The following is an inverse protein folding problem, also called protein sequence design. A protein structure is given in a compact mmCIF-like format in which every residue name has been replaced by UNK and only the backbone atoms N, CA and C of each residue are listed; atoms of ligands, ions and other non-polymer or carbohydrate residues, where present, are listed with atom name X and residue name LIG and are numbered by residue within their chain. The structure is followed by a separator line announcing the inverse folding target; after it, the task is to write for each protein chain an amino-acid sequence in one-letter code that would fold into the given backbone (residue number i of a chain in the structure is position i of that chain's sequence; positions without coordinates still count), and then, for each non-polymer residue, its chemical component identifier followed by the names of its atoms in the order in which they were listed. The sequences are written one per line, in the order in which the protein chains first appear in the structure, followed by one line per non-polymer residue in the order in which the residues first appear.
data_IF_335321885825
#
_entry.id   IF_335321885825
#
_cell.length_a   1.000
_cell.length_b   1.000
_cell.length_c   1.000
_cell.angle_alpha   90.00
_cell.angle_beta   90.00
_cell.angle_gamma   90.00
#
_symmetry.space_group_name_H-M   'P 1'
#
loop_
_entity.id
_entity.type
_entity.pdbx_description
1 polymer ?
#
# COMPACT_ATOMS: atom_id res chain seq x y z
N UNK A 1 0.28 20.47 28.22
CA UNK A 1 -0.86 20.03 27.56
C UNK A 1 -1.62 19.17 28.45
N UNK A 2 -1.04 17.87 29.26
CA UNK A 2 -1.90 16.70 29.48
C UNK A 2 -1.82 16.81 30.61
N UNK A 3 -1.00 17.54 31.17
CA UNK A 3 -1.26 17.70 33.07
C UNK A 3 -2.70 18.43 33.43
N UNK A 4 -3.41 18.64 33.27
CA UNK A 4 -4.28 19.49 33.50
C UNK A 4 -5.67 19.11 32.48
N UNK A 5 -7.03 18.95 32.79
CA UNK A 5 -8.25 18.49 32.37
C UNK A 5 -8.64 19.74 31.21
N UNK A 6 -8.44 20.93 31.29
CA UNK A 6 -8.81 22.46 30.42
C UNK A 6 -7.84 22.12 29.46
N UNK A 7 -6.19 21.83 29.27
CA UNK A 7 -5.82 21.76 28.53
C UNK A 7 -6.14 20.40 27.34
N UNK A 8 -5.98 19.38 27.66
CA UNK A 8 -6.65 18.26 27.19
C UNK A 8 -8.34 18.64 26.27
N UNK A 9 -9.07 18.86 26.86
CA UNK A 9 -10.32 19.24 26.65
C UNK A 9 -9.99 20.35 25.18
N UNK A 10 -9.15 21.68 25.39
CA UNK A 10 -8.46 22.35 24.66
C UNK A 10 -8.17 21.26 23.37
N UNK A 11 -7.35 20.35 23.84
CA UNK A 11 -6.90 19.29 22.48
C UNK A 11 -7.84 19.20 21.99
N UNK A 12 -8.09 17.85 22.72
CA UNK A 12 -9.27 17.34 21.86
C UNK A 12 -10.04 17.74 21.34
N UNK A 13 -10.92 18.94 21.86
CA UNK A 13 -12.22 19.76 20.87
C UNK A 13 -11.45 20.37 19.74
N UNK A 14 -9.90 20.86 19.62
CA UNK A 14 -9.40 21.35 18.66
C UNK A 14 -8.90 20.42 17.13
N UNK A 15 -8.49 19.26 17.57
CA UNK A 15 -8.02 18.25 17.05
C UNK A 15 -9.48 17.47 16.16
N UNK A 16 -10.63 17.53 17.08
CA UNK A 16 -11.63 17.21 16.40
C UNK A 16 -12.25 18.15 15.32
N UNK A 17 -11.95 19.17 15.77
CA UNK A 17 -12.78 20.57 14.38
C UNK A 17 -11.99 20.42 13.59
N UNK A 18 -10.36 20.76 13.84
CA UNK A 18 -9.47 20.48 12.47
C UNK A 18 -9.90 19.80 11.16
N UNK A 19 -9.89 18.22 12.27
CA UNK A 19 -10.00 17.20 11.35
C UNK A 19 -11.32 17.12 10.04
N UNK A 20 -12.20 17.73 11.02
CA UNK A 20 -13.39 18.06 10.46
C UNK A 20 -13.27 19.10 9.07
N UNK A 21 -13.03 20.30 9.52
CA UNK A 21 -12.79 21.20 9.15
C UNK A 21 -12.16 21.00 7.73
N UNK A 22 -11.11 19.90 7.68
CA UNK A 22 -9.77 19.42 6.42
C UNK A 22 -10.26 18.00 6.11
N UNK A 23 -11.53 17.75 6.36
CA UNK A 23 -12.25 16.36 6.05
C UNK A 23 -11.53 15.62 6.02
N UNK A 24 -10.49 14.93 6.82
CA UNK A 24 -10.15 13.95 7.49
C UNK A 24 -11.00 13.01 8.44
N UNK A 25 -10.79 11.72 7.71
CA UNK A 25 -11.60 10.82 8.48
C UNK A 25 -11.36 10.54 9.89
N UNK A 26 -9.75 10.90 10.48
CA UNK A 26 -9.55 9.97 11.65
C UNK A 26 -7.73 11.39 12.03
N UNK A 27 -7.51 10.84 13.00
CA UNK A 27 -6.39 11.73 14.01
C UNK A 27 -5.07 10.61 14.45
N UNK A 28 -4.12 10.39 14.71
CA UNK A 28 -3.24 10.11 14.53
C UNK A 28 -1.93 10.91 15.24
N UNK A 29 -2.32 10.33 16.77
CA UNK A 29 -0.85 10.98 18.10
C UNK A 29 0.46 10.35 17.61
N UNK A 30 1.73 10.94 16.80
CA UNK A 30 1.80 10.85 17.18
C UNK A 30 3.53 11.35 18.02
N UNK A 31 3.81 11.07 19.39
CA UNK A 31 4.48 11.80 20.12
C UNK A 31 5.49 10.68 20.45
N UNK A 32 6.77 11.23 20.25
CA UNK A 32 8.52 10.53 20.48
C UNK A 32 8.87 11.36 21.59
N UNK A 33 9.14 10.59 22.67
CA UNK A 33 7.98 9.57 23.74
C UNK A 33 7.80 10.49 24.70
N UNK A 34 6.68 9.61 25.69
CA UNK A 34 6.80 10.27 26.62
C UNK A 34 7.70 10.32 27.64
N UNK A 35 8.15 10.80 28.76
CA UNK A 35 8.98 10.96 29.36
C UNK A 35 9.30 10.82 30.82
N UNK A 36 7.88 10.63 31.27
CA UNK A 36 8.12 10.16 32.78
C UNK A 36 6.76 9.15 33.11
N UNK A 37 6.43 8.73 34.26
CA UNK A 37 5.45 7.37 34.54
C UNK A 37 4.17 8.78 34.60
N UNK A 38 4.52 9.60 35.24
CA UNK A 38 3.22 10.64 34.84
C UNK A 38 2.78 11.38 33.78
N UNK A 39 3.57 11.32 32.67
CA UNK A 39 3.44 11.56 31.22
C UNK A 39 2.56 10.22 30.46
N UNK A 40 3.01 8.94 31.01
CA UNK A 40 2.12 7.55 31.04
C UNK A 40 0.49 7.04 31.16
N UNK A 41 0.34 7.91 32.86
CA UNK A 41 -0.54 8.07 33.17
C UNK A 41 -1.84 9.28 32.57
N UNK A 42 -1.15 10.41 32.22
CA UNK A 42 -2.14 10.83 31.62
C UNK A 42 -2.58 11.23 30.09
N UNK A 43 -0.90 10.25 29.59
CA UNK A 43 -1.76 9.64 28.41
C UNK A 43 -2.76 8.98 28.34
N UNK A 44 -2.70 7.76 28.89
CA UNK A 44 -4.45 6.97 29.29
C UNK A 44 -5.41 7.68 29.32
N UNK A 45 -5.24 8.67 30.26
CA UNK A 45 -6.66 9.97 30.69
C UNK A 45 -7.11 10.31 29.57
N UNK A 46 -5.70 10.97 28.25
CA UNK A 46 -6.09 11.84 27.44
C UNK A 46 -7.05 11.24 26.31
N UNK A 47 -6.30 9.63 26.46
CA UNK A 47 -7.09 8.73 25.47
C UNK A 47 -8.64 8.40 25.50
N UNK A 48 -8.74 7.96 26.35
CA UNK A 48 -10.16 8.13 27.55
C UNK A 48 -11.03 9.24 26.98
N UNK A 49 -10.95 10.60 27.24
CA UNK A 49 -11.02 11.83 27.08
C UNK A 49 -11.82 12.08 25.77
N UNK A 50 -10.87 11.70 24.79
CA UNK A 50 -10.96 11.67 23.27
C UNK A 50 -11.63 10.82 22.82
N UNK A 51 -11.45 9.74 22.62
CA UNK A 51 -12.56 8.66 22.22
C UNK A 51 -13.99 9.26 22.72
N UNK A 52 -14.40 9.47 24.01
CA UNK A 52 -15.48 9.90 24.65
C UNK A 52 -16.15 11.23 23.53
N UNK A 53 -15.22 11.69 23.46
CA UNK A 53 -15.56 12.99 22.70
C UNK A 53 -15.55 12.83 21.31
N UNK A 54 -15.22 12.12 20.52
CA UNK A 54 -15.14 11.48 19.32
C UNK A 54 -16.62 11.05 19.07
N UNK A 55 -16.95 10.03 19.80
CA UNK A 55 -18.26 9.35 19.94
C UNK A 55 -19.33 10.22 20.34
N UNK A 56 -19.06 11.22 21.10
CA UNK A 56 -19.94 12.41 21.25
C UNK A 56 -20.43 13.18 20.01
N UNK A 57 -19.01 13.77 19.57
CA UNK A 57 -19.41 14.58 18.47
C UNK A 57 -20.22 13.87 17.40
N UNK A 58 -19.60 12.15 17.24
CA UNK A 58 -20.38 11.71 16.19
C UNK A 58 -22.15 11.13 16.30
N UNK A 59 -22.43 11.46 17.15
CA UNK A 59 -23.51 11.25 17.95
C UNK A 59 -24.22 12.41 17.38
N UNK A 60 -23.68 13.73 17.59
CA UNK A 60 -24.53 15.24 17.90
C UNK A 60 -24.24 15.50 16.86
N UNK A 61 -23.78 15.03 15.51
CA UNK A 61 -23.77 15.63 14.49
C UNK A 61 -23.87 14.88 13.29
N UNK A 62 -24.42 13.43 13.63
CA UNK A 62 -25.11 12.21 12.64
C UNK A 62 -23.98 11.78 12.20
N UNK A 63 -21.99 12.02 11.78
CA UNK A 63 -21.26 12.17 11.16
C UNK A 63 -20.55 10.91 11.49
N UNK A 64 -20.11 9.99 11.15
CA UNK A 64 -19.23 8.60 11.15
C UNK A 64 -17.95 9.39 12.06
N UNK A 65 -17.88 8.40 13.05
CA UNK A 65 -16.82 8.44 14.52
C UNK A 65 -15.22 8.92 13.87
N UNK A 66 -14.87 9.82 14.05
CA UNK A 66 -13.31 9.61 13.56
C UNK A 66 -12.29 8.78 13.99
N UNK A 67 -11.41 8.13 13.01
CA UNK A 67 -10.55 6.92 13.19
C UNK A 67 -9.65 7.72 14.57
N UNK A 68 -9.16 7.09 15.65
CA UNK A 68 -7.60 7.51 16.14
C UNK A 68 -7.09 6.38 16.26
N UNK A 69 -5.67 6.86 15.85
CA UNK A 69 -4.75 6.13 15.75
C UNK A 69 -3.84 6.58 16.97
N UNK A 70 -2.30 5.55 16.64
CA UNK A 70 -1.28 6.27 17.90
C UNK A 70 0.06 5.20 17.15
N UNK A 71 1.18 6.33 17.02
CA UNK A 71 2.14 6.07 17.13
C UNK A 71 3.01 5.37 18.19
N UNK A 72 3.53 4.20 18.02
CA UNK A 72 3.94 3.32 19.45
C UNK A 72 5.60 3.19 19.22
N UNK A 73 6.49 2.86 20.40
CA UNK A 73 7.56 2.71 19.99
C UNK A 73 7.86 1.06 20.01
N UNK A 74 8.82 0.97 19.66
CA UNK A 74 8.95 -0.90 19.56
C UNK A 74 9.03 -1.56 20.84
N UNK A 75 9.26 -1.39 21.66
CA UNK A 75 8.67 -1.76 23.03
C UNK A 75 7.48 -1.02 23.56
N UNK A 76 6.59 -1.47 24.52
CA UNK A 76 5.41 -0.67 25.37
C UNK A 76 6.53 -0.58 26.61
N UNK A 77 7.50 -0.98 26.75
CA UNK A 77 8.37 -0.72 28.34
C UNK A 77 9.21 0.28 28.05
N UNK A 78 9.41 0.97 29.18
CA UNK A 78 10.52 2.23 29.74
C UNK A 78 11.01 2.01 31.32
N UNK A 79 11.83 2.84 31.23
CA UNK A 79 12.69 2.89 32.64
C UNK A 79 11.92 3.44 33.83
N UNK A 80 10.93 3.86 32.99
CA UNK A 80 9.88 4.74 34.32
C UNK A 80 8.76 4.12 34.10
N UNK A 81 8.21 3.39 33.20
CA UNK A 81 7.33 2.21 33.36
C UNK A 81 6.53 1.74 31.91
N UNK A 82 5.17 1.73 31.67
CA UNK A 82 4.92 0.81 30.59
C UNK A 82 3.92 1.67 29.88
N UNK A 83 3.64 1.94 28.39
CA UNK A 83 2.51 2.52 27.99
C UNK A 83 1.19 2.06 28.79
N UNK A 84 0.10 3.03 28.66
CA UNK A 84 -1.08 2.65 28.91
C UNK A 84 -2.08 1.53 28.30
N UNK A 85 -1.62 0.54 27.99
CA UNK A 85 -2.25 -0.55 26.94
C UNK A 85 -3.62 -0.91 27.27
N UNK A 86 -4.14 -1.05 28.55
CA UNK A 86 -5.39 -0.77 28.31
C UNK A 86 -6.12 0.43 28.00
N UNK A 87 -5.78 1.31 28.49
CA UNK A 87 -6.11 2.53 27.39
C UNK A 87 -6.30 3.18 26.24
N UNK A 88 -4.96 2.66 25.15
CA UNK A 88 -4.80 2.60 23.94
C UNK A 88 -5.78 1.32 23.23
N UNK A 89 -5.94 -0.06 23.77
CA UNK A 89 -6.68 -0.98 23.33
C UNK A 89 -8.10 -0.46 23.28
N UNK A 90 -8.38 0.22 24.46
CA UNK A 90 -10.33 0.03 24.33
C UNK A 90 -10.29 1.37 23.57
N UNK A 91 -9.17 2.70 23.46
CA UNK A 91 -9.41 4.10 22.85
C UNK A 91 -9.38 4.60 21.21
N UNK A 92 -7.98 3.58 20.87
CA UNK A 92 -7.99 3.42 19.33
C UNK A 92 -8.20 2.51 19.03
N UNK A 93 -8.48 3.12 17.54
CA UNK A 93 -9.15 1.73 16.62
C UNK A 93 -7.68 1.21 16.14
N UNK A 94 -6.83 1.77 15.63
CA UNK A 94 -5.11 0.85 15.88
C UNK A 94 -3.79 1.37 16.22
N UNK A 95 -3.09 0.99 16.72
CA UNK A 95 -1.53 1.60 16.86
C UNK A 95 -0.67 1.01 15.42
N UNK A 96 0.11 2.21 15.82
CA UNK A 96 0.81 1.92 14.47
C UNK A 96 2.69 1.37 15.16
N UNK A 97 3.58 0.82 15.23
CA UNK A 97 4.63 0.26 15.76
C UNK A 97 5.56 1.15 15.06
N UNK A 98 6.67 2.14 15.62
CA UNK A 98 7.68 2.56 14.42
C UNK A 98 9.04 1.63 15.01
N UNK A 99 9.64 0.51 13.94
CA UNK A 99 9.99 -0.93 14.02
C UNK A 99 11.10 -0.24 12.90
N UNK A 100 11.77 1.18 13.11
CA UNK A 100 12.85 1.14 12.54
C UNK A 100 13.74 2.37 13.43
N UNK A 101 14.95 2.83 12.63
CA UNK A 101 15.67 3.90 13.32
C UNK A 101 16.55 3.68 15.05
N UNK A 102 16.46 1.79 14.80
CA UNK A 102 16.98 0.87 16.22
C UNK A 102 18.34 1.94 16.39
N UNK A 103 19.23 2.09 15.22
CA UNK A 103 20.62 2.55 15.31
C UNK A 103 20.52 3.36 14.65
N UNK A 104 21.50 4.45 15.40
CA UNK A 104 22.10 5.64 13.97
C UNK A 104 23.59 5.84 14.15
N UNK A 105 23.66 6.29 12.92
CA UNK A 105 25.04 6.86 12.55
C UNK A 105 25.60 8.03 13.34
N UNK A 106 24.91 8.88 14.07
CA UNK A 106 25.02 9.98 14.95
C UNK A 106 25.17 9.81 16.21
N UNK A 107 24.89 8.34 16.45
CA UNK A 107 24.79 7.92 18.03
C UNK A 107 26.00 6.61 18.54
N UNK A 108 26.29 5.88 16.93
CA UNK A 108 27.12 4.79 17.17
C UNK A 108 28.40 4.73 16.22
N UNK A 109 29.03 3.74 16.56
CA UNK A 109 30.53 4.03 15.79
C UNK A 109 30.59 2.41 15.17
N UNK A 110 29.79 2.03 14.70
CA UNK A 110 29.41 0.49 14.44
C UNK A 110 28.36 0.68 13.39
N UNK A 111 28.37 0.00 11.82
CA UNK A 111 27.35 -0.26 11.50
C UNK A 111 25.85 -0.69 11.71
N UNK A 112 24.96 -0.94 11.61
CA UNK A 112 24.10 -1.94 12.21
C UNK A 112 22.57 -1.55 11.20
N UNK A 113 21.72 -2.74 11.90
CA UNK A 113 20.35 -2.57 10.71
C UNK A 113 19.51 -2.00 11.36
N UNK A 114 19.15 -0.79 10.90
CA UNK A 114 18.52 -0.01 11.77
C UNK A 114 16.85 -0.37 11.37
N UNK A 115 16.60 -1.52 11.44
CA UNK A 115 15.04 -1.59 10.95
C UNK A 115 14.99 -3.37 10.88
N UNK A 116 16.00 -3.84 11.20
CA UNK A 116 16.22 -4.99 11.93
C UNK A 116 14.69 -6.17 11.87
N UNK A 117 14.42 -7.23 11.42
CA UNK A 117 13.12 -7.77 11.41
C UNK A 117 13.76 -8.90 12.72
N UNK A 118 15.05 -9.53 12.39
CA UNK A 118 15.61 -10.34 13.44
C UNK A 118 17.10 -9.39 13.95
N UNK A 119 17.27 -9.53 15.19
CA UNK A 119 19.03 -9.82 15.59
C UNK A 119 19.19 -10.88 16.47
N UNK A 120 20.25 -11.76 15.93
CA UNK A 120 20.36 -13.02 17.14
C UNK A 120 21.61 -12.27 18.15
N UNK A 121 21.77 -11.49 17.97
CA UNK A 121 22.74 -10.37 19.11
C UNK A 121 21.88 -9.28 20.11
N UNK A 122 20.79 -8.76 19.69
CA UNK A 122 20.11 -8.36 20.53
C UNK A 122 18.84 -8.15 20.57
N UNK A 123 18.04 -7.47 21.47
CA UNK A 123 16.46 -7.64 21.75
C UNK A 123 15.97 -6.14 20.93
N UNK A 124 16.95 -5.19 20.04
CA UNK A 124 16.56 -4.07 19.02
C UNK A 124 16.35 -5.03 18.01
N UNK A 125 14.84 -5.34 17.87
CA UNK A 125 14.29 -5.61 16.32
C UNK A 125 13.11 -5.61 16.48
N UNK A 126 12.60 -5.71 15.20
CA UNK A 126 11.18 -5.87 15.25
C UNK A 126 10.31 -7.05 15.72
N UNK A 127 10.99 -8.14 15.74
CA UNK A 127 9.85 -9.53 16.22
C UNK A 127 9.69 -9.58 17.30
N UNK A 128 11.02 -9.75 18.54
CA UNK A 128 11.37 -9.38 19.51
C UNK A 128 10.15 -7.87 20.38
N UNK A 129 10.11 -6.62 19.72
CA UNK A 129 8.85 -5.44 19.91
C UNK A 129 7.70 -6.00 20.14
N UNK A 130 7.36 -6.59 18.48
CA UNK A 130 6.28 -6.96 18.54
C UNK A 130 5.59 -8.17 19.36
N UNK A 131 6.83 -9.38 19.86
CA UNK A 131 6.22 -10.00 20.32
C UNK A 131 5.86 -10.18 22.30
N UNK A 132 6.53 -8.57 22.35
CA UNK A 132 6.62 -8.17 23.67
C UNK A 132 5.28 -7.52 24.02
N UNK A 133 4.70 -6.68 22.81
CA UNK A 133 3.50 -6.07 22.48
C UNK A 133 2.46 -6.48 22.96
N UNK A 134 2.55 -8.25 22.51
CA UNK A 134 1.18 -9.48 22.05
C UNK A 134 1.18 -10.06 23.28
N UNK A 135 3.00 -10.41 24.12
CA UNK A 135 2.38 -10.96 25.66
C UNK A 135 2.22 -10.07 26.92
N UNK A 136 2.51 -8.62 26.21
CA UNK A 136 1.07 -7.83 27.41
C UNK A 136 0.15 -7.68 27.08
N UNK A 137 -0.20 -8.01 26.03
CA UNK A 137 -1.74 -8.25 26.23
C UNK A 137 -2.54 -6.83 24.67
N UNK A 138 -1.52 -6.39 24.39
CA UNK A 138 -2.34 -5.92 23.05
C UNK A 138 -2.77 -7.09 21.86
N UNK A 139 -4.00 -6.26 21.15
CA UNK A 139 -4.30 -7.28 20.19
C UNK A 139 -3.84 -6.81 19.34
N UNK A 140 -3.50 -8.38 18.37
CA UNK A 140 -2.29 -8.06 17.40
C UNK A 140 -3.36 -7.41 15.88
N UNK A 141 -4.92 -7.91 16.42
CA UNK A 141 -6.04 -6.97 14.92
C UNK A 141 -5.73 -5.64 14.86
N UNK A 142 -5.05 -5.22 16.39
CA UNK A 142 -5.57 -3.49 15.89
C UNK A 142 -3.98 -2.72 16.38
N UNK A 143 -2.67 -4.03 15.62
CA UNK A 143 -1.34 -3.36 15.85
C UNK A 143 -0.86 -3.60 14.26
N UNK A 144 -0.36 -2.24 13.97
CA UNK A 144 0.51 -2.13 12.63
C UNK A 144 1.66 -2.22 12.31
N UNK A 145 2.82 -2.70 11.60
CA UNK A 145 4.06 -2.71 11.31
C UNK A 145 4.75 -1.58 10.47
N UNK A 146 5.43 -0.44 11.28
CA UNK A 146 5.68 0.23 10.36
C UNK A 146 7.12 -0.02 9.64
N UNK A 147 7.13 0.63 8.18
CA UNK A 147 8.31 0.45 7.35
C UNK A 147 8.89 1.53 7.08
N UNK A 148 9.91 1.53 6.99
CA UNK A 148 10.97 2.89 6.94
C UNK A 148 11.26 2.56 5.00
N UNK A 149 10.73 3.86 4.26
CA UNK A 149 11.49 4.24 3.17
C UNK A 149 12.93 4.79 2.86
N UNK A 150 13.77 4.92 4.11
CA UNK A 150 14.59 5.07 4.05
C UNK A 150 15.89 4.74 4.38
N UNK A 151 17.18 5.02 4.90
CA UNK A 151 17.98 4.12 5.21
C UNK A 151 18.93 5.19 5.93
N UNK A 152 20.30 4.71 6.83
CA UNK A 152 21.21 5.03 7.07
C UNK A 152 22.70 5.45 6.01
N UNK A 153 23.27 6.16 5.92
CA UNK A 153 25.19 6.24 5.35
C UNK A 153 25.69 6.03 6.68
N UNK A 154 26.97 5.49 6.94
CA UNK A 154 28.01 5.19 7.62
C UNK A 154 29.32 5.13 6.82
N UNK A 155 29.99 6.05 7.20
CA UNK A 155 31.80 5.82 6.42
C UNK A 155 32.02 5.05 7.99
N UNK A 156 32.94 3.69 7.01
CA UNK A 156 33.52 2.67 7.36
C UNK A 156 35.08 3.05 7.41
N UNK A 157 35.60 2.58 8.82
CA UNK A 157 37.41 2.84 9.04
C UNK A 157 37.88 2.02 8.23
N UNK A 158 37.21 0.86 8.07
CA UNK A 158 38.25 -0.05 6.85
C UNK A 158 37.12 -0.39 6.29
N UNK A 159 37.32 -0.09 4.93
CA UNK A 159 36.21 -0.26 3.61
C UNK A 159 36.14 -2.79 3.46
N UNK A 160 37.27 -2.80 4.37
CA UNK A 160 37.53 -4.65 3.60
C UNK A 160 36.40 -5.03 4.67
N UNK A 161 36.17 -4.48 6.17
CA UNK A 161 35.42 -5.13 7.14
C UNK A 161 34.30 -4.40 6.66
N UNK A 162 33.28 -4.98 5.95
CA UNK A 162 32.02 -4.26 5.86
C UNK A 162 30.75 -5.40 6.25
N UNK A 163 30.79 -5.90 6.65
CA UNK A 163 30.04 -6.55 7.79
C UNK A 163 28.49 -5.45 8.31
N UNK A 164 27.59 -6.20 8.89
CA UNK A 164 26.90 -5.33 9.70
C UNK A 164 27.94 -5.90 11.18
N UNK A 165 27.83 -4.52 12.29
CA UNK A 165 29.02 -4.46 12.97
C UNK A 165 30.12 -3.97 13.14
N UNK A 166 30.63 -3.62 11.61
CA UNK A 166 31.96 -3.01 11.35
C UNK A 166 31.89 -1.52 12.07
N UNK A 167 33.49 -1.56 12.33
CA UNK A 167 33.96 -0.42 12.55
C UNK A 167 33.67 1.14 12.18
N UNK A 168 32.97 1.66 12.25
CA UNK A 168 32.53 3.29 11.75
C UNK A 168 32.84 4.57 12.45
N UNK A 169 33.34 4.99 11.60
CA UNK A 169 33.55 6.42 12.23
C UNK A 169 32.11 7.73 12.01
N UNK A 170 31.08 7.07 12.08
CA UNK A 170 29.47 7.79 12.24
C UNK A 170 29.35 7.75 10.79
N UNK A 171 28.14 8.85 10.72
CA UNK A 171 27.47 9.18 9.39
C UNK A 171 28.66 9.42 8.50
N UNK A 172 28.23 9.08 7.29
CA UNK A 172 28.28 10.03 5.98
C UNK A 172 27.22 10.00 4.82
N UNK A 173 27.64 10.68 3.71
CA UNK A 173 26.86 11.15 2.45
C UNK A 173 25.85 12.50 2.98
N UNK A 174 25.24 12.49 4.05
CA UNK A 174 24.36 13.69 4.62
C UNK A 174 24.67 13.95 6.22
N UNK A 175 23.58 15.05 6.42
CA UNK A 175 24.23 15.49 7.99
C UNK A 175 23.77 14.85 9.20
N UNK A 176 23.00 13.83 9.05
CA UNK A 176 22.88 12.92 10.25
C UNK A 176 22.49 11.19 9.60
N UNK A 177 23.50 11.02 8.44
CA UNK A 177 23.32 9.75 7.67
C UNK A 177 21.84 9.33 6.89
N UNK A 178 20.75 10.21 7.17
CA UNK A 178 19.48 9.90 6.46
C UNK A 178 19.96 9.46 4.79
N UNK A 179 19.29 9.09 4.13
CA UNK A 179 18.73 8.82 2.93
C UNK A 179 17.60 8.25 2.45
N UNK A 180 16.89 8.74 1.82
CA UNK A 180 15.56 8.48 1.13
C UNK A 180 15.82 6.96 0.29
N UNK A 181 14.97 6.23 0.16
CA UNK A 181 15.17 5.02 -0.49
C UNK A 181 15.31 4.87 -2.22
N UNK A 182 14.16 5.86 -2.62
CA UNK A 182 14.76 6.72 -3.99
C UNK A 182 16.21 7.09 -4.26
N UNK A 183 17.05 8.28 -3.36
CA UNK A 183 18.19 8.15 -3.74
C UNK A 183 19.33 7.64 -2.83
N UNK A 184 18.85 6.55 -2.13
CA UNK A 184 19.44 4.99 -2.31
C UNK A 184 19.81 4.32 -3.88
N UNK A 185 18.36 3.86 -4.65
CA UNK A 185 18.49 3.57 -5.82
C UNK A 185 19.59 4.23 -6.55
N UNK A 186 18.91 5.55 -6.94
CA UNK A 186 20.31 6.71 -7.49
C UNK A 186 21.66 6.49 -7.37
N UNK A 187 21.81 6.25 -5.98
CA UNK A 187 23.32 6.35 -5.78
C UNK A 187 23.96 5.05 -6.26
N UNK A 188 23.05 3.75 -5.74
CA UNK A 188 23.40 2.42 -6.14
C UNK A 188 23.30 2.11 -7.39
N UNK A 189 22.98 2.97 -8.25
CA UNK A 189 23.08 2.80 -9.63
C UNK A 189 24.07 3.78 -10.37
N UNK A 190 24.34 4.94 -10.10
CA UNK A 190 25.41 5.90 -10.15
C UNK A 190 27.20 5.48 -9.85
N UNK A 191 27.30 4.45 -8.90
CA UNK A 191 28.80 3.86 -8.42
C UNK A 191 28.84 1.95 -8.98
N UNK A 192 27.47 1.74 -9.20
CA UNK A 192 27.39 0.46 -10.48
C UNK A 192 27.41 -0.62 -9.13
N UNK A 193 27.28 0.15 -8.07
CA UNK A 193 26.73 -1.01 -7.10
C UNK A 193 25.70 -2.26 -6.78
N UNK A 194 26.22 -3.27 -6.00
CA UNK A 194 25.26 -4.28 -5.73
C UNK A 194 24.33 -4.22 -4.33
N UNK A 195 23.11 -4.22 -4.18
CA UNK A 195 22.70 -4.48 -2.90
C UNK A 195 22.70 -5.80 -2.55
N UNK A 196 22.84 -6.12 -0.90
CA UNK A 196 23.23 -7.17 -0.63
C UNK A 196 22.20 -7.38 0.41
N UNK A 197 20.97 -7.96 0.20
CA UNK A 197 20.11 -8.63 1.09
C UNK A 197 20.58 -9.35 2.07
N UNK A 198 20.04 -9.38 3.39
CA UNK A 198 20.99 -10.02 4.73
C UNK A 198 19.83 -10.76 5.35
N UNK A 199 19.68 -11.98 5.17
CA UNK A 199 18.72 -12.96 5.40
C UNK A 199 18.17 -12.97 7.28
N UNK A 200 19.74 -13.08 8.01
CA UNK A 200 19.51 -12.81 9.29
C UNK A 200 19.11 -11.79 9.79
N UNK A 201 18.99 -10.41 9.12
CA UNK A 201 18.29 -9.67 10.01
C UNK A 201 16.84 -8.97 9.19
N UNK A 202 17.40 -9.59 7.72
CA UNK A 202 16.00 -9.24 7.19
C UNK A 202 16.11 -7.57 6.55
N UNK A 203 17.38 -7.29 6.65
CA UNK A 203 17.34 -6.17 5.55
C UNK A 203 18.40 -5.52 4.44
N UNK A 204 18.64 -4.76 3.80
CA UNK A 204 20.01 -4.56 2.46
C UNK A 204 20.81 -3.98 2.90
N UNK A 205 22.07 -3.97 2.59
CA UNK A 205 22.86 -2.99 2.94
C UNK A 205 23.45 -2.83 1.32
N UNK A 206 24.91 -1.70 0.90
CA UNK A 206 25.46 -1.54 0.15
C UNK A 206 26.84 -0.73 0.49
N UNK A 207 27.86 -1.57 -0.14
CA UNK A 207 28.75 -0.61 0.12
C UNK A 207 29.59 0.22 -0.77
N UNK A 208 29.76 1.14 -1.12
CA UNK A 208 30.45 2.34 -2.12
C UNK A 208 31.44 2.85 -1.74
N UNK A 209 32.50 2.62 -1.84
CA UNK A 209 34.42 3.22 -1.34
C UNK A 209 34.11 2.93 0.29
N UNK A 210 34.64 4.00 1.32
CA UNK A 210 33.78 3.84 2.29
C UNK A 210 32.67 4.08 3.05
N UNK A 211 31.34 4.24 2.51
CA UNK A 211 30.53 4.14 2.59
C UNK A 211 29.47 3.20 2.42
N UNK A 212 29.21 2.59 3.76
CA UNK A 212 28.39 1.88 4.17
C UNK A 212 26.81 2.16 4.33
N UNK A 213 25.78 1.66 3.91
CA UNK A 213 24.36 2.27 3.34
C UNK A 213 23.07 1.04 3.76
N UNK A 214 22.47 1.55 4.74
CA UNK A 214 21.45 0.09 4.87
C UNK A 214 20.24 0.06 4.83
N UNK A 215 19.11 -0.36 4.32
CA UNK A 215 18.04 0.32 3.92
C UNK A 215 16.79 -1.15 4.10
N UNK A 216 15.71 -0.98 3.63
CA UNK A 216 14.61 -2.46 3.37
C UNK A 216 14.71 -2.16 1.33
N UNK A 217 14.95 -3.00 1.05
CA UNK A 217 14.43 -3.42 -0.40
C UNK A 217 13.39 -3.88 -0.34
N UNK A 218 12.96 -4.08 -1.56
CA UNK A 218 12.02 -5.58 -1.81
C UNK A 218 11.70 -6.84 -1.32
N UNK A 219 12.91 -7.38 -1.34
CA UNK A 219 13.03 -8.67 -0.68
C UNK A 219 12.98 -8.54 0.56
N UNK A 220 13.22 -7.57 1.85
CA UNK A 220 12.95 -7.02 2.85
C UNK A 220 11.35 -6.70 3.57
N UNK A 221 11.15 -5.24 2.49
CA UNK A 221 9.76 -5.15 2.55
C UNK A 221 8.87 -6.63 2.87
N UNK A 222 9.27 -7.49 1.30
CA UNK A 222 8.13 -8.32 1.31
C UNK A 222 7.77 -9.43 2.37
N UNK A 223 9.52 -9.69 3.13
CA UNK A 223 9.36 -10.43 3.94
C UNK A 223 8.86 -9.85 5.16
N UNK A 224 8.72 -8.60 5.39
CA UNK A 224 8.08 -7.86 6.78
C UNK A 224 6.46 -8.19 7.04
N UNK A 225 6.35 -8.02 5.54
CA UNK A 225 4.28 -8.32 5.26
C UNK A 225 4.26 -9.38 5.50
N UNK A 226 4.88 -10.63 4.73
CA UNK A 226 4.71 -12.03 5.03
C UNK A 226 4.66 -12.18 6.70
N UNK A 227 5.56 -11.85 7.51
CA UNK A 227 5.64 -11.81 8.97
C UNK A 227 4.60 -11.25 9.70
N UNK A 228 3.96 -9.66 8.70
CA UNK A 228 2.95 -9.38 9.64
C UNK A 228 1.78 -10.19 9.66
N UNK A 229 2.02 -10.84 8.53
CA UNK A 229 0.42 -11.52 8.12
C UNK A 229 0.61 -12.47 9.03
N UNK A 230 1.68 -13.33 8.77
CA UNK A 230 1.81 -14.19 10.22
C UNK A 230 1.21 -14.30 11.80
N UNK A 231 1.92 -13.13 11.92
CA UNK A 231 1.65 -12.27 13.47
C UNK A 231 -0.11 -12.46 13.64
N UNK A 232 -0.72 -12.14 12.33
CA UNK A 232 -2.09 -11.44 12.26
C UNK A 232 -2.16 -10.05 12.84
N UNK A 233 -1.25 -9.54 12.50
CA UNK A 233 -1.39 -7.80 12.83
C UNK A 233 -2.22 -7.65 11.66
N UNK A 234 -2.61 -5.95 12.16
CA UNK A 234 -3.82 -5.54 11.42
C UNK A 234 -3.40 -5.25 10.00
N UNK A 235 -1.88 -5.15 9.89
CA UNK A 235 -1.55 -4.38 8.46
C UNK A 235 -0.07 -4.14 8.89
N UNK A 236 0.40 -3.19 7.62
CA UNK A 236 1.27 -1.67 8.00
C UNK A 236 1.24 -0.48 7.49
N UNK A 237 2.26 0.24 7.96
CA UNK A 237 2.57 1.73 7.57
C UNK A 237 3.88 1.78 6.83
N UNK A 238 3.58 3.11 6.58
CA UNK A 238 5.05 3.29 5.73
C UNK A 238 5.68 4.81 6.05
N UNK A 239 7.10 4.88 6.39
CA UNK A 239 7.25 5.92 6.72
C UNK A 239 8.76 6.57 5.61
N UNK A 240 8.92 7.32 4.86
CA UNK A 240 7.44 8.41 4.42
C UNK A 240 7.30 7.78 2.71
N UNK A 241 6.19 7.45 2.37
CA UNK A 241 5.42 7.36 0.85
C UNK A 241 6.39 8.05 -0.05
N UNK A 242 6.76 9.20 0.25
CA UNK A 242 7.70 10.51 -1.25
C UNK A 242 8.74 9.88 -1.01
N UNK A 243 9.61 8.75 -0.21
CA UNK A 243 10.73 8.27 -0.48
C UNK A 243 10.63 7.01 -1.17
N UNK A 244 9.86 6.49 -1.40
CA UNK A 244 10.12 5.49 -2.44
C UNK A 244 10.00 5.65 -4.09
N UNK A 245 11.21 4.46 -4.61
CA UNK A 245 11.24 4.77 -6.08
C UNK A 245 10.12 4.59 -7.06
N UNK A 246 9.41 5.40 -7.69
CA UNK A 246 8.55 4.70 -8.15
C UNK A 246 7.42 3.60 -7.96
N UNK A 247 6.93 3.54 -6.68
CA UNK A 247 6.04 3.48 -6.00
C UNK A 247 6.14 1.61 -5.70
N UNK A 248 7.76 1.17 -6.25
CA UNK A 248 8.53 0.22 -6.45
C UNK A 248 8.14 -0.92 -4.72
N UNK A 249 8.81 -0.25 -3.62
CA UNK A 249 7.67 -0.88 -2.68
C UNK A 249 6.59 -1.00 -1.82
N UNK A 250 5.85 0.28 -2.62
CA UNK A 250 4.20 0.04 -2.33
C UNK A 250 4.14 -0.75 -2.88
N UNK A 251 4.28 -1.30 -4.35
CA UNK A 251 3.70 -2.42 -5.23
C UNK A 251 4.32 -3.73 -4.79
N UNK A 252 5.73 -3.93 -4.04
CA UNK A 252 5.77 -5.13 -4.19
C UNK A 252 5.05 -5.27 -2.20
N UNK A 253 4.58 -4.42 -1.28
CA UNK A 253 3.71 -4.57 -0.50
C UNK A 253 2.11 -5.09 -0.85
N UNK A 254 1.93 -4.70 -1.68
CA UNK A 254 0.45 -4.72 -2.38
C UNK A 254 0.57 -5.83 -3.08
N UNK A 255 1.52 -6.72 -3.94
CA UNK A 255 1.48 -7.89 -4.18
C UNK A 255 1.70 -8.99 -2.93
N UNK A 256 2.52 -8.74 -1.99
CA UNK A 256 2.32 -10.00 -0.89
C UNK A 256 1.03 -9.82 0.04
N UNK A 257 0.33 -8.82 0.03
CA UNK A 257 -1.11 -9.04 0.42
C UNK A 257 -1.86 -9.95 -0.41
N UNK A 258 -1.79 -9.87 -1.66
CA UNK A 258 -2.73 -9.97 -2.89
C UNK A 258 -1.98 -11.79 -2.80
N UNK A 259 -0.86 -12.55 -2.97
CA UNK A 259 -0.08 -13.58 -3.11
C UNK A 259 -0.64 -14.65 -2.72
N UNK A 260 -0.82 -14.51 -0.67
CA UNK A 260 -1.50 -15.45 -0.06
C UNK A 260 -2.84 -16.10 -0.68
N UNK A 261 -3.88 -14.86 -1.09
CA UNK A 261 -5.30 -15.46 -1.73
C UNK A 261 -4.98 -16.03 -3.03
N UNK A 262 -3.79 -16.04 -3.56
CA UNK A 262 -3.73 -16.69 -5.14
C UNK A 262 -3.07 -18.05 -4.84
N UNK A 263 -2.34 -18.17 -3.47
CA UNK A 263 -1.84 -19.79 -3.40
C UNK A 263 -2.71 -20.73 -2.40
N UNK A 264 -3.51 -19.92 -1.71
CA UNK A 264 -5.09 -20.64 -1.43
C UNK A 264 -6.21 -20.94 -2.46
N UNK A 265 -6.50 -20.23 -3.09
CA UNK A 265 -7.09 -20.50 -4.58
C UNK A 265 -6.16 -21.60 -5.49
N UNK A 266 -4.89 -21.14 -6.29
CA UNK A 266 -3.81 -21.91 -6.51
C UNK A 266 -4.18 -23.94 -5.57
N UNK A 267 -4.20 -23.75 -4.41
CA UNK A 267 -4.41 -24.79 -3.88
C UNK A 267 -5.59 -25.66 -3.71
N UNK A 268 -6.66 -24.97 -3.73
CA UNK A 268 -7.91 -25.28 -3.49
C UNK A 268 -8.73 -25.72 -5.40
N UNK A 269 -7.95 -24.84 -6.65
CA UNK A 269 -8.14 -25.73 -7.47
C UNK A 269 -7.65 -26.69 -7.56
N UNK A 270 -6.23 -27.14 -7.30
CA UNK A 270 -5.54 -28.42 -7.14
C UNK A 270 -6.09 -29.65 -6.67
N UNK A 271 -6.22 -29.22 -5.21
CA UNK A 271 -6.58 -30.31 -4.36
C UNK A 271 -8.33 -30.62 -5.23
N UNK A 272 -8.67 -30.00 -5.26
CA UNK A 272 -10.29 -30.60 -5.43
C UNK A 272 -10.73 -31.48 -6.90
N UNK A 273 -10.15 -31.35 -8.18
CA UNK A 273 -9.94 -31.98 -9.20
C UNK A 273 -9.19 -33.80 -8.50
N UNK A 274 -8.17 -33.82 -7.77
CA UNK A 274 -7.29 -34.66 -7.09
C UNK A 274 -8.69 -35.65 -6.39
N UNK A 275 -9.50 -35.06 -5.89
CA UNK A 275 -10.33 -35.52 -4.59
C UNK A 275 -11.11 -36.53 -5.61
N UNK A 276 -12.00 -35.67 -6.53
CA UNK A 276 -12.76 -36.17 -7.42
C UNK A 276 -12.49 -37.22 -8.73
N UNK A 277 -11.17 -37.18 -8.67
CA UNK A 277 -10.45 -38.85 -9.45
C UNK A 277 -10.23 -39.85 -8.26
N UNK A 278 -9.87 -39.75 -7.52
CA UNK A 278 -9.60 -40.92 -6.22
C UNK A 278 -11.22 -40.98 -5.80
N UNK A 279 -12.56 -40.06 -5.60
CA UNK A 279 -13.80 -40.40 -5.55
C UNK A 279 -14.19 -41.17 -6.98
N UNK A 280 -13.94 -40.97 -8.08
CA UNK A 280 -14.16 -41.87 -9.35
C UNK A 280 -13.71 -43.19 -9.58
N UNK A 281 -12.10 -42.74 -9.05
CA UNK A 281 -11.57 -44.67 -8.95
C UNK A 281 -12.03 -45.12 -7.91
N UNK A 282 -12.45 -44.72 -7.07
CA UNK A 282 -13.08 -45.94 -5.66
C UNK A 282 -14.53 -46.26 -6.19
N UNK A 283 -14.50 -45.31 -6.88
CA UNK A 283 -16.35 -46.10 -6.99
C UNK A 283 -16.31 -47.02 -8.64
N UNK A 284 -15.07 -46.63 -9.36
CA UNK A 284 -14.63 -47.59 -10.29
C UNK A 284 -14.00 -49.26 -9.73
N UNK A 285 -13.52 -49.22 -8.75
CA UNK A 285 -13.16 -50.45 -7.85
C UNK A 285 -13.92 -51.13 -7.65
N UNK A 286 -15.09 -50.34 -6.47
CA UNK A 286 -15.86 -50.82 -5.89
C UNK A 286 -17.20 -51.39 -7.50
N UNK A 287 -17.33 -50.12 -8.23
CA UNK A 287 -18.54 -51.26 -9.94
C UNK A 287 -17.64 -52.69 -10.03
N UNK A 288 -16.12 -52.59 -10.46
CA UNK A 288 -15.52 -53.80 -10.83
C UNK A 288 -15.32 -54.89 -10.01
N UNK A 289 -15.48 -54.68 -8.92
CA UNK A 289 -15.54 -55.46 -7.36
C UNK A 289 -17.16 -55.86 -6.92
N UNK A 290 -17.90 -55.10 -7.85
CA UNK A 290 -19.41 -55.79 -7.63
C UNK A 290 -20.01 -56.37 -9.12
N UNK A 291 -18.60 -56.68 -9.89
CA UNK A 291 -18.90 -57.41 -10.88
C UNK A 291 -18.39 -58.60 -11.20
N UNK A 292 -17.24 -58.65 -10.09
CA UNK A 292 -16.67 -60.54 -9.86
C UNK A 292 -17.46 -60.80 -8.59
N UNK A 293 -18.36 -60.20 -7.79
CA UNK A 293 -19.43 -61.12 -7.05
C UNK A 293 -20.09 -61.11 -7.75
N UNK A 294 -20.90 -62.21 -8.29
CA UNK A 294 -22.11 -62.60 -8.92
C UNK A 294 -22.88 -62.40 -7.61
N UNK A 295 -24.34 -62.15 -7.50
CA UNK A 295 -25.53 -62.28 -6.48
C UNK A 295 -26.13 -63.52 -7.06
N UNK A 296 -26.45 -63.71 -6.72
CA UNK A 296 -27.64 -64.41 -6.82
C UNK A 296 -28.89 -64.23 -6.10
N UNK A 297 -29.96 -63.93 -7.40
CA UNK A 297 -30.81 -63.22 -7.54
C UNK A 297 -32.01 -63.43 -5.98
N UNK A 298 -33.08 -62.43 -6.49
CA UNK A 298 -34.72 -61.89 -6.16
C UNK A 298 -34.91 -60.74 -5.41
N UNK A 299 -35.77 -60.10 -6.19
CA UNK A 299 -37.04 -60.33 -7.11
C UNK A 299 -37.84 -58.95 -7.10
N UNK A 300 -38.56 -58.36 -7.93
CA UNK A 300 -39.95 -57.42 -7.77
C UNK A 300 -39.49 -55.53 -7.64
N UNK A 301 -40.23 -55.13 -8.25
CA UNK A 301 -41.35 -54.41 -8.88
C UNK A 301 -40.89 -52.73 -8.47
N UNK A 302 -40.77 -52.06 -9.43
CA UNK A 302 -41.39 -50.42 -8.85
C UNK A 302 -40.95 -49.48 -10.56
N UNK A 303 -41.87 -49.71 -11.31
CA UNK A 303 -41.38 -48.97 -12.24
C UNK A 303 -42.93 -47.83 -12.25
N UNK A 304 -42.05 -46.64 -12.19
CA UNK A 304 -42.97 -45.62 -13.35
C UNK A 304 -42.13 -44.44 -13.77
N UNK A 305 -42.12 -44.32 -15.33
CA UNK A 305 -41.95 -43.22 -16.15
C UNK A 305 -42.73 -42.25 -15.72
N UNK A 306 -41.76 -40.94 -16.46
CA UNK A 306 -42.58 -40.09 -16.76
C UNK A 306 -41.35 -39.27 -18.02
N UNK A 307 -41.63 -39.51 -19.05
CA UNK A 307 -41.13 -38.23 -20.25
C UNK A 307 -40.01 -37.30 -19.98
N UNK A 308 -38.80 -37.69 -21.39
CA UNK A 308 -37.86 -36.70 -21.40
C UNK A 308 -38.44 -35.38 -22.12
N UNK A 309 -37.69 -34.61 -23.39
CA UNK A 309 -36.91 -35.15 -24.06
C UNK A 309 -35.17 -34.13 -23.81
N UNK A 310 -34.32 -34.65 -24.47
CA UNK A 310 -33.14 -34.60 -25.26
C UNK A 310 -32.96 -33.56 -26.30
N UNK A 311 -31.74 -32.64 -26.03
CA UNK A 311 -31.05 -32.77 -27.10
C UNK A 311 -29.66 -31.74 -26.47
N UNK A 312 -28.29 -32.10 -27.38
CA UNK A 312 -27.24 -32.52 -26.93
C UNK A 312 -26.52 -31.37 -27.73
N UNK A 313 -25.04 -31.32 -26.97
CA UNK A 313 -24.62 -29.52 -27.19
C UNK A 313 -24.14 -29.25 -28.30
N UNK A 314 -23.72 -27.65 -28.24
CA UNK A 314 -22.64 -27.45 -29.15
C UNK A 314 -22.39 -25.87 -29.21
N UNK A 315 -21.40 -25.48 -29.75
CA UNK A 315 -21.06 -23.76 -29.72
C UNK A 315 -20.16 -23.47 -28.86
N UNK A 316 -18.77 -22.94 -28.46
CA UNK A 316 -17.76 -22.53 -29.36
C UNK A 316 -17.81 -20.55 -28.98
N UNK A 317 -16.30 -21.41 -28.75
CA UNK A 317 -15.72 -19.68 -28.47
C UNK A 317 -15.45 -18.71 -29.03
N UNK A 318 -15.92 -17.91 -28.58
CA UNK A 318 -15.94 -16.17 -29.34
C UNK A 318 -14.60 -15.23 -28.68
N UNK A 319 -13.98 -14.92 -28.91
CA UNK A 319 -12.66 -13.94 -28.70
C UNK A 319 -12.98 -12.08 -28.88
N UNK A 320 -14.16 -11.68 -27.90
CA UNK A 320 -14.10 -10.24 -27.97
C UNK A 320 -13.63 -9.33 -26.83
N UNK A 321 -13.12 -8.80 -26.97
CA UNK A 321 -12.28 -7.61 -25.68
C UNK A 321 -12.95 -6.87 -25.81
N UNK A 322 -14.21 -6.46 -25.53
CA UNK A 322 -15.30 -5.34 -25.43
C UNK A 322 -15.50 -4.97 -23.91
N UNK A 323 -14.62 -3.96 -23.26
CA UNK A 323 -14.52 -3.59 -21.94
C UNK A 323 -16.13 -2.58 -21.77
N UNK A 324 -17.25 -2.71 -20.74
CA UNK A 324 -18.34 -2.15 -20.29
C UNK A 324 -17.47 -0.63 -20.42
N UNK A 325 -18.70 0.02 -20.92
CA UNK A 325 -19.15 1.75 -20.58
C UNK A 325 -17.78 2.84 -21.40
N UNK A 326 -17.05 2.34 -22.13
CA UNK A 326 -15.91 3.64 -22.53
C UNK A 326 -16.52 3.60 -24.34
N UNK A 327 -16.51 5.17 -24.17
CA UNK A 327 -17.22 5.62 -25.45
C UNK A 327 -15.70 5.66 -26.53
N UNK A 328 -15.35 5.07 -27.73
CA UNK A 328 -14.46 5.33 -28.73
C UNK A 328 -14.87 7.02 -29.41
N UNK A 329 -13.70 7.62 -29.63
CA UNK A 329 -14.00 8.69 -30.37
C UNK A 329 -12.77 8.70 -31.80
N UNK A 330 -13.27 9.21 -32.52
CA UNK A 330 -12.91 9.02 -33.53
C UNK A 330 -11.67 10.38 -33.55
N UNK A 331 -10.15 10.26 -33.97
CA UNK A 331 -9.12 11.52 -34.30
C UNK A 331 -9.70 12.83 -34.73
N UNK A 332 -10.69 12.44 -36.12
CA UNK A 332 -11.19 14.45 -36.52
C UNK A 332 -12.11 14.64 -34.86
N UNK A 333 -12.89 14.19 -34.72
CA UNK A 333 -13.77 14.52 -33.49
C UNK A 333 -12.67 15.34 -32.03
N UNK A 334 -11.70 14.51 -31.76
CA UNK A 334 -10.90 15.11 -30.77
C UNK A 334 -9.83 15.92 -31.37
N UNK A 335 -9.40 16.08 -32.50
CA UNK A 335 -8.77 17.44 -33.29
C UNK A 335 -9.23 18.02 -34.01
N UNK A 336 -11.08 17.93 -33.90
CA UNK A 336 -12.21 19.25 -33.61
C UNK A 336 -12.25 19.54 -32.07
N UNK A 337 -12.25 18.70 -31.57
CA UNK A 337 -13.05 19.62 -30.08
C UNK A 337 -11.34 19.97 -29.15
N UNK A 338 -10.09 19.81 -29.76
CA UNK A 338 -9.32 20.63 -28.97
C UNK A 338 -8.55 21.64 -30.08
N UNK A 339 -9.42 21.96 -30.99
CA UNK A 339 -9.08 22.99 -31.81
C UNK A 339 -7.63 22.63 -32.59
N UNK A 340 -7.70 20.66 -33.58
CA UNK A 340 -6.17 20.51 -33.99
C UNK A 340 -4.99 20.72 -32.87
N UNK A 341 -5.38 20.46 -31.41
CA UNK A 341 -4.11 20.28 -30.02
C UNK A 341 -3.28 21.60 -30.44
N UNK A 342 -4.17 22.83 -30.57
CA UNK A 342 -3.39 24.03 -30.32
C UNK A 342 -2.96 24.39 -28.96
N UNK A 343 -1.76 25.22 -29.06
CA UNK A 343 -1.04 25.43 -27.75
C UNK A 343 -1.95 26.32 -27.05
N UNK A 344 -2.54 26.82 -27.60
CA UNK A 344 -3.49 27.82 -26.40
C UNK A 344 -4.49 26.97 -25.37
N UNK A 345 -4.76 25.16 -26.16
CA UNK A 345 -5.47 24.68 -25.10
C UNK A 345 -4.71 23.71 -24.37
N UNK A 346 -2.91 23.58 -24.57
CA UNK A 346 -2.26 22.82 -23.87
C UNK A 346 -2.81 23.30 -22.07
N UNK A 347 -3.11 22.29 -21.41
CA UNK A 347 -3.44 22.22 -19.91
C UNK A 347 -2.62 21.68 -19.29
N UNK A 348 -1.19 21.11 -19.61
CA UNK A 348 -0.03 20.23 -19.26
C UNK A 348 0.77 19.07 -20.40
N UNK A 349 1.89 18.78 -19.47
CA UNK A 349 3.21 18.33 -20.38
C UNK A 349 3.93 17.54 -19.00
N UNK A 350 4.10 16.28 -19.37
CA UNK A 350 5.10 16.10 -19.05
C UNK A 350 5.69 14.44 -19.83
N UNK A 351 6.48 13.45 -19.06
CA UNK A 351 6.99 12.12 -19.34
C UNK A 351 5.82 10.97 -20.47
N UNK A 352 4.92 11.09 -20.31
CA UNK A 352 3.33 10.44 -20.41
C UNK A 352 2.77 11.18 -22.26
N UNK A 353 3.10 12.53 -22.16
CA UNK A 353 2.33 13.26 -23.44
C UNK A 353 2.34 14.25 -22.91
N UNK A 354 1.24 14.83 -24.00
CA UNK A 354 0.31 16.64 -23.69
C UNK A 354 -1.03 16.34 -23.16
N UNK A 355 -1.04 17.00 -22.80
CA UNK A 355 -2.97 17.32 -21.87
C UNK A 355 -3.17 18.67 -22.69
N UNK A 356 -4.94 18.41 -23.43
CA UNK A 356 -5.10 19.34 -23.94
C UNK A 356 -6.76 19.41 -23.96
N UNK A 357 -7.12 20.96 -23.10
CA UNK A 357 -8.55 21.22 -22.82
C UNK A 357 -9.63 20.71 -24.28
N UNK A 358 -10.65 20.43 -24.38
CA UNK A 358 -10.98 20.27 -25.69
C UNK A 358 -12.61 20.50 -25.06
N UNK A 359 -13.43 20.73 -25.99
CA UNK A 359 -15.03 20.78 -26.15
C UNK A 359 -16.03 19.71 -27.03
N UNK A 360 -16.57 18.98 -26.62
CA UNK A 360 -17.14 18.52 -27.71
C UNK A 360 -18.90 19.08 -28.12
N UNK A 361 -19.20 18.38 -29.22
CA UNK A 361 -20.50 19.24 -29.67
C UNK A 361 -21.47 19.28 -29.09
N UNK A 362 -21.84 19.06 -28.05
CA UNK A 362 -22.79 19.25 -26.67
C UNK A 362 -22.21 19.83 -25.78
N UNK A 363 -21.10 20.99 -25.80
CA UNK A 363 -20.50 21.78 -24.85
C UNK A 363 -20.04 21.02 -24.03
N UNK A 364 -19.49 19.58 -23.81
CA UNK A 364 -18.95 18.95 -22.48
C UNK A 364 -17.27 19.41 -22.63
N UNK A 365 -17.06 19.69 -21.71
CA UNK A 365 -15.51 20.50 -21.66
C UNK A 365 -14.94 18.77 -21.26
N UNK A 366 -13.71 18.41 -22.08
CA UNK A 366 -13.05 17.33 -21.95
C UNK A 366 -11.55 17.56 -21.43
N UNK A 367 -10.29 16.56 -21.02
CA UNK A 367 -9.58 16.82 -20.75
C UNK A 367 -8.55 15.38 -21.54
N UNK A 368 -8.31 15.76 -23.06
CA UNK A 368 -8.11 14.83 -24.14
C UNK A 368 -6.03 14.93 -23.67
N UNK A 369 -5.69 13.64 -22.67
CA UNK A 369 -4.13 12.91 -23.19
C UNK A 369 -3.72 12.38 -24.12
N UNK A 370 -2.56 12.87 -25.10
CA UNK A 370 -1.68 12.49 -26.05
C UNK A 370 -1.13 11.57 -25.72
N UNK A 371 -0.70 10.30 -25.94
CA UNK A 371 0.44 9.41 -25.67
C UNK A 371 1.37 9.90 -26.64
N UNK A 372 2.82 9.65 -25.40
CA UNK A 372 4.07 10.11 -26.69
C UNK A 372 4.11 8.58 -27.39
N UNK A 373 4.44 8.91 -29.02
CA UNK A 373 4.61 7.82 -30.22
C UNK A 373 6.33 6.80 -29.53
N UNK A 374 6.77 7.48 -28.70
CA UNK A 374 8.31 7.24 -28.98
C UNK A 374 8.73 6.51 -27.31
N UNK A 375 7.37 5.93 -27.14
CA UNK A 375 8.28 5.32 -25.48
C UNK A 375 7.03 3.89 -26.16
N UNK A 376 7.75 2.55 -25.80
CA UNK A 376 7.28 1.35 -25.34
C UNK A 376 6.35 1.77 -23.84
N UNK A 377 6.82 2.58 -22.90
CA UNK A 377 5.84 3.08 -21.68
C UNK A 377 4.91 3.16 -22.12
N UNK A 378 4.31 4.07 -23.21
CA UNK A 378 3.22 4.78 -23.15
C UNK A 378 1.93 3.30 -23.36
N UNK A 379 2.40 2.11 -23.98
CA UNK A 379 1.42 1.29 -24.97
C UNK A 379 1.14 0.53 -23.50
N UNK A 380 1.83 0.13 -22.57
CA UNK A 380 1.39 -0.88 -21.55
C UNK A 380 0.85 -0.01 -20.26
N UNK A 381 1.02 1.43 -20.30
CA UNK A 381 0.25 2.59 -19.47
C UNK A 381 -1.26 2.65 -20.15
N UNK A 382 -1.27 2.40 -21.17
CA UNK A 382 -2.82 2.88 -22.00
C UNK A 382 -3.60 1.44 -21.76
N UNK A 383 -2.82 0.24 -22.01
CA UNK A 383 -3.64 -0.67 -22.02
C UNK A 383 -3.79 -1.04 -20.10
N UNK A 384 -2.99 -0.28 -19.24
CA UNK A 384 -3.65 -1.10 -17.53
C UNK A 384 -4.54 0.84 -17.51
N UNK A 385 -4.22 2.09 -17.98
CA UNK A 385 -5.65 2.33 -18.28
C UNK A 385 -7.07 2.68 -17.99
N UNK A 386 -6.90 1.52 -19.88
CA UNK A 386 -8.20 1.10 -20.33
C UNK A 386 -8.66 0.32 -19.59
N UNK A 387 -7.67 -0.47 -18.89
CA UNK A 387 -8.40 -2.13 -17.97
C UNK A 387 -8.96 -1.57 -16.41
N UNK A 388 -8.13 -0.37 -15.89
CA UNK A 388 -8.26 -0.15 -14.50
C UNK A 388 -9.63 0.64 -14.43
N UNK A 389 -10.05 1.37 -15.74
CA UNK A 389 -11.15 2.31 -15.68
C UNK A 389 -12.59 1.09 -16.18
N UNK A 390 -12.63 0.31 -16.69
CA UNK A 390 -13.33 -0.71 -16.43
C UNK A 390 -14.01 -1.16 -15.54
N UNK A 391 -13.27 -0.97 -14.62
CA UNK A 391 -13.92 -1.25 -13.00
C UNK A 391 -13.89 -0.49 -12.02
N UNK A 392 -13.43 0.68 -12.15
CA UNK A 392 -13.64 1.96 -11.66
C UNK A 392 -14.08 3.35 -11.83
N UNK A 393 -15.50 3.50 -11.34
CA UNK A 393 -16.20 4.36 -11.69
C UNK A 393 -16.51 4.69 -10.11
N UNK A 394 -15.83 6.30 -9.83
CA UNK A 394 -16.14 6.67 -8.03
C UNK A 394 -16.75 8.05 -8.24
N UNK A 395 -17.47 8.60 -7.37
CA UNK A 395 -17.57 10.08 -7.19
C UNK A 395 -16.30 11.24 -7.23
N UNK A 396 -14.95 10.21 -6.15
CA UNK A 396 -14.27 11.07 -6.24
C UNK A 396 -12.55 10.62 -7.05
N UNK A 397 -13.10 10.44 -7.99
CA UNK A 397 -12.01 10.18 -9.07
C UNK A 397 -12.44 10.29 -10.35
N UNK A 398 -11.18 10.95 -10.98
CA UNK A 398 -11.59 11.79 -12.44
C UNK A 398 -11.79 11.01 -13.27
N UNK A 399 -13.17 10.58 -13.99
CA UNK A 399 -13.81 9.54 -15.06
C UNK A 399 -12.91 9.82 -16.38
N UNK A 400 -13.03 8.89 -16.39
CA UNK A 400 -12.82 8.39 -18.12
C UNK A 400 -13.82 8.35 -18.70
N UNK A 401 -13.80 9.36 -19.97
CA UNK A 401 -15.15 8.82 -20.59
C UNK A 401 -14.80 8.33 -22.02
N UNK A 402 -13.47 8.33 -22.30
CA UNK A 402 -13.35 7.28 -23.63
C UNK A 402 -12.08 7.17 -24.01
N UNK A 403 -11.83 6.97 -25.44
CA UNK A 403 -10.05 6.70 -25.62
C UNK A 403 -10.75 6.66 -26.79
N UNK A 404 -9.13 7.12 -28.13
CA UNK A 404 -9.10 6.97 -29.05
C UNK A 404 -7.46 6.31 -30.18
N UNK A 405 -7.99 5.38 -30.38
CA UNK A 405 -7.10 4.40 -31.06
C UNK A 405 -6.89 4.24 -33.05
N UNK A 406 -6.28 5.64 -33.54
CA UNK A 406 -6.22 5.50 -35.08
C UNK A 406 -5.08 6.59 -35.40
N UNK A 407 -4.58 5.57 -36.66
CA UNK A 407 -3.01 5.96 -36.88
C UNK A 407 -2.17 6.75 -36.25
N UNK A 408 -1.80 5.07 -35.14
CA UNK A 408 -0.96 5.13 -34.08
C UNK A 408 -1.08 6.00 -32.91
N UNK A 409 -1.75 7.04 -33.06
CA UNK A 409 -1.79 7.96 -31.84
C UNK A 409 -3.03 6.88 -31.10
N UNK A 410 -2.63 7.39 -29.52
CA UNK A 410 -3.21 6.89 -28.64
C UNK A 410 -3.95 7.88 -27.51
N UNK A 411 -4.74 8.11 -27.53
CA UNK A 411 -5.38 8.99 -26.53
C UNK A 411 -6.49 8.40 -25.14
N UNK A 412 -6.25 9.10 -24.29
CA UNK A 412 -7.46 9.22 -23.32
C UNK A 412 -8.63 10.24 -23.41
N UNK A 413 -9.59 10.33 -22.62
CA UNK A 413 -10.32 11.80 -22.88
C UNK A 413 -10.90 11.25 -21.23
N UNK A 414 -10.65 12.17 -20.68
CA UNK A 414 -10.95 12.82 -19.44
C UNK A 414 -12.07 13.93 -19.35
N UNK A 415 -12.95 13.29 -18.12
CA UNK A 415 -13.83 14.54 -18.19
C UNK A 415 -13.11 15.96 -17.38
N UNK A 416 -13.17 17.29 -17.68
CA UNK A 416 -12.17 18.31 -17.01
C UNK A 416 -12.43 18.95 -15.65
N UNK A 417 -11.80 19.04 -15.13
CA UNK A 417 -11.51 20.02 -14.18
C UNK A 417 -11.53 20.82 -13.99
N UNK A 418 -12.44 21.62 -13.92
CA UNK A 418 -12.09 23.35 -13.33
C UNK A 418 -11.28 23.74 -12.55
N UNK A 419 -11.17 23.59 -11.45
CA UNK A 419 -10.19 23.65 -10.62
C UNK A 419 -8.57 23.29 -10.02
N UNK A 420 -8.19 23.45 -11.02
CA UNK A 420 -6.83 22.80 -11.41
C UNK A 420 -6.52 21.93 -10.73
N UNK A 421 -4.74 21.25 -10.35
CA UNK A 421 -4.16 19.73 -10.23
C UNK A 421 -3.99 20.19 -8.41
N UNK A 422 -4.28 19.07 -7.51
CA UNK A 422 -4.22 19.20 -6.30
C UNK A 422 -2.78 20.09 -6.06
N UNK A 423 -1.95 19.59 -6.51
CA UNK A 423 -0.49 20.56 -6.49
C UNK A 423 -0.18 21.27 -6.37
N UNK A 424 -0.96 22.23 -7.40
CA UNK A 424 -1.61 24.14 -7.63
C UNK A 424 -1.64 24.51 -6.03
N UNK A 425 -3.01 24.08 -4.93
CA UNK A 425 -3.25 24.28 -3.50
C UNK A 425 -1.78 23.80 -2.75
N UNK A 426 -1.04 22.89 -3.06
CA UNK A 426 -0.25 22.08 -2.50
C UNK A 426 0.97 22.84 -2.09
N UNK A 427 1.14 23.94 -3.46
CA UNK A 427 3.00 24.17 -3.58
C UNK A 427 2.82 25.28 -4.02
N UNK A 428 1.30 26.15 -4.33
CA UNK A 428 1.00 27.71 -4.98
C UNK A 428 2.09 28.63 -3.84
N UNK A 429 2.85 29.50 -5.04
CA UNK A 429 3.27 31.09 -4.63
C UNK A 429 4.49 31.31 -3.44
N UNK A 430 5.79 30.55 -4.02
CA UNK A 430 7.22 30.79 -3.75
C UNK A 430 7.93 30.10 -4.55
N UNK A 431 8.83 30.73 -5.28
CA UNK A 431 10.33 30.22 -5.94
C UNK A 431 10.41 29.82 -7.46
N UNK A 432 10.47 31.32 -7.77
CA UNK A 432 11.32 30.91 -9.18
C UNK A 432 12.21 30.55 -9.16
N UNK A 433 12.88 29.87 -10.54
CA UNK A 433 14.08 28.75 -10.85
C UNK A 433 14.45 28.25 -9.39
N UNK A 434 14.60 26.53 -9.60
CA UNK A 434 14.85 26.03 -10.62
C UNK A 434 14.01 24.80 -10.50
N UNK A 435 13.04 24.55 -11.33
CA UNK A 435 12.36 23.41 -11.74
C UNK A 435 12.11 23.43 -13.15
N UNK A 436 12.48 22.04 -13.76
CA UNK A 436 11.47 21.41 -15.06
C UNK A 436 11.32 20.42 -14.58
N UNK A 437 10.33 20.30 -14.96
CA UNK A 437 9.17 18.84 -15.51
C UNK A 437 8.78 18.34 -14.32
N UNK A 438 8.20 18.34 -13.26
CA UNK A 438 7.14 17.82 -12.51
C UNK A 438 5.73 18.59 -12.85
N UNK A 439 5.20 17.93 -13.72
CA UNK A 439 3.57 18.15 -14.38
C UNK A 439 2.93 17.07 -13.91
N UNK A 440 1.29 17.38 -13.40
CA UNK A 440 1.14 16.50 -12.48
C UNK A 440 -0.12 15.31 -13.14
N UNK A 441 -0.14 14.20 -12.56
CA UNK A 441 -1.25 13.21 -12.58
C UNK A 441 -1.91 13.28 -12.75
N UNK A 442 -2.09 11.66 -13.78
CA UNK A 442 -3.71 10.91 -13.64
C UNK A 442 -3.72 9.57 -12.95
N UNK A 443 -4.21 9.61 -11.75
CA UNK A 443 -5.43 8.16 -11.95
C UNK A 443 -5.13 7.15 -11.40
N UNK A 444 -4.45 6.75 -10.80
CA UNK A 444 -4.40 5.26 -10.13
C UNK A 444 -4.11 5.76 -8.32
N UNK A 445 -3.91 6.58 -8.01
CA UNK A 445 -4.13 7.09 -6.66
C UNK A 445 -5.43 7.43 -6.13
N UNK A 446 -5.98 6.76 -5.32
CA UNK A 446 -7.22 7.30 -4.16
C UNK A 446 -8.10 5.64 -4.32
N UNK A 447 -7.99 4.42 -4.25
CA UNK A 447 -8.79 3.43 -4.13
C UNK A 447 -8.21 1.97 -3.90
N UNK A 448 -7.69 1.62 -2.81
CA UNK A 448 -7.49 0.42 -1.97
C UNK A 448 -7.72 0.99 -0.75
N UNK A 449 -8.38 1.28 -0.18
CA UNK A 449 -8.33 0.61 1.30
C UNK A 449 -10.15 0.73 2.24
N UNK A 450 -11.07 -0.21 1.69
CA UNK A 450 -12.36 -0.28 2.52
C UNK A 450 -12.63 -2.06 1.70
N UNK A 451 -12.49 -2.98 2.19
CA UNK A 451 -13.07 -3.79 1.71
C UNK A 451 -13.67 -4.45 3.09
N UNK A 452 -14.89 -4.17 2.87
CA UNK A 452 -16.30 -4.30 3.98
C UNK A 452 -17.02 -5.77 4.26
N UNK A 453 -16.44 -6.86 4.77
CA UNK A 453 -17.02 -7.82 4.72
C UNK A 453 -18.58 -7.87 6.29
N UNK A 454 -19.44 -7.62 5.40
CA UNK A 454 -20.77 -8.45 6.47
C UNK A 454 -20.09 -9.45 7.30
#
# INVERSE_FOLDING_TARGET
MLNQSSHRKSFIESSIRTARQHGFQGIDLFWLWPNTASDMTNMGVLLDEWRAEVNSEARNTGLAELILMMALRYLPTFEFGIYPIDSIRRNMDWAHVIAYDYHLPTKEKFTHAHAALYDPSSHVNTDYGIRDWLAQGFPANKLLLGLPYHGYAWALVNPKENAIGAPSSGKAETADGTMSYSYIKRYIQSYGATPIFNATYVVNYCIIGSTWINFDDVEAIRTKIAYAKEKKLLGYNVFVVSNDDNWVLSRAAQEEENGHGNKRKLLLTVLLPIALIIILLAFMVCYLQSRVLEPKGIFLFGRRGLSGPVTNPSAAENPDGSVPHLQVFSLSSITEATNNFSIANKIGEGGFGSVYKGMLPRGQEIAVKRLSKTSTQGHEEFTNEVTLTARLQHVNLVRVIGFCIENEEKMLIYEYMPNKSLNFYLFGMSSFFCFKFLFYASLAHLAFIFHDHK
#
